data_IF_736118346670
#
_entry.id   IF_736118346670
#
_cell.length_a   1.000
_cell.length_b   1.000
_cell.length_c   1.000
_cell.angle_alpha   90.00
_cell.angle_beta   90.00
_cell.angle_gamma   90.00
#
_symmetry.space_group_name_H-M   'P 1'
#
loop_
_entity.id
_entity.type
_entity.pdbx_description
1 polymer ?
#
# COMPACT_ATOMS: atom_id res chain seq x y z
N UNK A 1 15.19 -0.45 -13.49
CA UNK A 1 14.49 0.78 -12.68
C UNK A 1 13.81 -0.55 -11.24
N UNK A 2 13.50 0.06 -9.99
CA UNK A 2 12.67 -0.66 -9.34
C UNK A 2 11.29 -0.77 -9.14
N UNK A 3 10.47 -1.52 -8.80
CA UNK A 3 9.16 -0.70 -8.64
C UNK A 3 9.06 -0.58 -7.22
N UNK A 4 7.62 0.07 -7.11
CA UNK A 4 7.56 0.78 -6.17
C UNK A 4 6.24 -0.23 -5.20
N UNK A 5 6.91 -1.53 -5.06
CA UNK A 5 6.03 -2.07 -4.79
C UNK A 5 5.00 -2.27 -3.57
N UNK A 6 5.25 -1.45 -2.77
CA UNK A 6 4.51 -1.19 -1.51
C UNK A 6 2.99 -0.28 -1.85
N UNK A 7 3.29 0.80 -3.08
CA UNK A 7 2.48 1.45 -3.78
C UNK A 7 1.53 0.58 -4.58
N UNK A 8 1.84 -0.27 -5.18
CA UNK A 8 0.85 -1.02 -6.16
C UNK A 8 -0.04 -1.84 -5.43
N UNK A 9 -1.05 -1.73 -6.81
CA UNK A 9 -2.53 -2.15 -6.34
C UNK A 9 -2.04 -3.90 -6.40
N UNK A 10 -2.95 -4.80 -5.88
CA UNK A 10 -2.94 -6.22 -6.21
C UNK A 10 -2.98 -6.55 -7.96
N UNK A 11 -4.08 -6.03 -8.57
CA UNK A 11 -3.53 -6.48 -9.78
C UNK A 11 -2.41 -6.07 -10.74
N UNK A 12 -2.11 -4.49 -9.88
CA UNK A 12 -0.56 -4.94 -11.02
C UNK A 12 0.54 -5.36 -10.18
N UNK A 13 0.30 -5.84 -9.15
CA UNK A 13 1.51 -6.57 -8.40
C UNK A 13 1.11 -8.19 -9.34
N UNK A 14 0.33 -8.68 -9.31
CA UNK A 14 -0.41 -10.14 -9.95
C UNK A 14 -0.18 -10.38 -11.11
N UNK A 15 -0.97 -9.38 -12.12
CA UNK A 15 -1.44 -9.52 -13.08
C UNK A 15 -0.91 -8.64 -14.05
N UNK A 16 -0.16 -7.64 -13.68
CA UNK A 16 0.83 -7.06 -14.45
C UNK A 16 -0.40 -5.18 -14.99
N UNK A 17 -1.96 -4.94 -14.20
CA UNK A 17 -2.85 -4.42 -15.01
C UNK A 17 -3.08 -3.06 -14.06
N UNK A 18 -2.93 -1.75 -14.89
CA UNK A 18 -2.45 -0.67 -14.89
C UNK A 18 -3.67 0.07 -15.36
N UNK A 19 -5.09 0.44 -13.68
CA UNK A 19 -6.40 1.27 -14.61
C UNK A 19 -6.47 2.06 -13.55
N UNK A 20 -7.03 3.10 -13.93
CA UNK A 20 -7.57 4.38 -12.60
C UNK A 20 -8.08 3.81 -11.22
N UNK A 21 -8.12 2.14 -11.22
CA UNK A 21 -8.58 1.82 -9.72
C UNK A 21 -7.34 1.53 -8.98
N UNK A 22 -6.52 1.00 -9.98
CA UNK A 22 -5.06 0.94 -9.09
C UNK A 22 -3.99 1.90 -8.99
N UNK A 23 -4.21 3.54 -9.30
CA UNK A 23 -3.99 4.71 -8.76
C UNK A 23 -4.79 5.24 -7.66
N UNK A 24 -6.07 4.79 -7.51
CA UNK A 24 -6.87 4.76 -6.30
C UNK A 24 -6.20 3.80 -5.07
N UNK A 25 -5.63 2.91 -5.61
CA UNK A 25 -4.90 2.09 -4.13
C UNK A 25 -4.05 2.71 -4.02
N UNK A 26 -2.82 3.22 -4.97
CA UNK A 26 -1.99 4.03 -4.62
C UNK A 26 -1.99 5.59 -4.10
N UNK A 27 -3.12 6.38 -4.32
CA UNK A 27 -3.65 7.26 -3.51
C UNK A 27 -4.03 6.32 -2.17
N UNK A 28 -4.65 5.88 -1.60
CA UNK A 28 -4.67 5.44 -0.84
C UNK A 28 -3.17 5.29 0.42
N UNK A 29 -2.54 4.53 -0.18
CA UNK A 29 -1.20 4.40 0.65
C UNK A 29 -0.51 6.15 0.56
N UNK A 30 -0.35 6.83 -0.40
CA UNK A 30 -0.42 8.38 0.03
C UNK A 30 -1.17 8.91 0.71
N UNK A 31 -2.26 8.80 1.10
CA UNK A 31 -3.04 9.25 2.13
C UNK A 31 -2.46 8.89 3.50
N UNK A 32 -2.30 7.49 3.57
CA UNK A 32 -1.95 6.67 5.14
C UNK A 32 -0.53 7.44 5.06
N UNK A 33 0.42 7.26 4.22
CA UNK A 33 1.60 8.27 4.46
C UNK A 33 1.70 9.53 4.56
N UNK A 34 0.97 10.73 4.24
CA UNK A 34 0.59 11.97 4.70
C UNK A 34 -0.07 12.11 6.02
N UNK A 35 -0.51 11.26 6.46
CA UNK A 35 -1.43 11.26 7.94
C UNK A 35 -0.58 10.61 8.87
N UNK A 36 0.48 9.78 8.18
CA UNK A 36 1.56 9.04 9.51
C UNK A 36 2.97 10.57 9.00
N UNK A 37 3.19 11.41 8.22
CA UNK A 37 3.73 12.38 8.10
C UNK A 37 5.28 11.56 7.46
N UNK A 38 5.13 11.24 6.81
CA UNK A 38 5.94 10.13 5.63
C UNK A 38 6.67 9.00 6.72
N UNK A 39 6.06 8.23 7.31
CA UNK A 39 6.33 7.00 7.13
C UNK A 39 6.26 6.06 6.51
N UNK A 40 7.41 4.89 6.29
CA UNK A 40 7.54 4.06 5.30
C UNK A 40 6.27 3.25 5.36
N UNK A 41 5.46 3.31 4.37
CA UNK A 41 4.15 2.13 3.90
C UNK A 41 4.45 0.62 4.82
N UNK A 42 3.88 -0.10 5.32
CA UNK A 42 3.46 -1.31 5.90
C UNK A 42 5.35 -1.65 6.75
N UNK A 43 4.97 -0.31 8.03
CA UNK A 43 6.31 -0.49 8.87
C UNK A 43 6.32 -1.77 9.20
N UNK A 44 7.89 -2.51 9.31
CA UNK A 44 8.30 -3.24 10.03
C UNK A 44 8.01 -4.69 9.01
N UNK A 45 7.57 -4.68 7.82
CA UNK A 45 7.25 -5.16 6.89
C UNK A 45 8.38 -5.30 5.57
N UNK A 46 9.11 -6.17 5.53
CA UNK A 46 9.83 -6.22 4.33
C UNK A 46 9.20 -7.01 3.10
N UNK A 47 9.74 -6.42 1.88
CA UNK A 47 9.32 -7.04 0.82
C UNK A 47 9.59 -8.14 0.14
N UNK A 48 9.12 -9.30 0.87
CA UNK A 48 9.20 -10.70 0.67
C UNK A 48 8.19 -11.39 0.36
N UNK A 49 8.11 -12.95 0.30
CA UNK A 49 7.31 -13.67 -0.29
C UNK A 49 5.49 -13.13 1.19
N UNK A 50 5.72 -13.29 2.47
CA UNK A 50 5.01 -12.82 2.95
C UNK A 50 4.38 -11.47 3.07
N UNK A 51 5.12 -10.70 2.15
CA UNK A 51 4.20 -9.53 1.74
C UNK A 51 3.57 -9.60 1.16
N UNK A 52 3.40 -10.49 -0.45
CA UNK A 52 2.70 -10.76 -1.63
C UNK A 52 1.69 -11.31 -0.62
N UNK A 53 2.10 -12.06 0.08
CA UNK A 53 0.74 -13.49 0.51
C UNK A 53 -0.11 -12.31 1.74
N UNK A 54 0.25 -11.05 1.98
CA UNK A 54 -0.23 -10.46 2.92
C UNK A 54 -1.50 -9.55 2.54
N UNK A 55 -0.70 -8.95 1.68
CA UNK A 55 -1.88 -8.29 0.34
C UNK A 55 -3.01 -9.16 -0.47
N UNK A 56 -2.58 -10.39 -0.94
CA UNK A 56 -3.58 -11.49 -1.22
C UNK A 56 -4.36 -11.43 0.10
N UNK A 57 -4.26 -11.29 1.05
CA UNK A 57 -5.26 -11.98 2.14
C UNK A 57 -6.42 -10.58 2.19
N UNK A 58 -5.84 -9.81 1.66
CA UNK A 58 -6.60 -8.32 2.16
C UNK A 58 -6.49 -7.22 3.40
N UNK A 59 -5.06 -7.48 3.55
CA UNK A 59 -5.15 -6.91 5.08
C UNK A 59 -4.45 -5.48 4.40
N UNK A 60 -5.08 -4.99 5.59
CA UNK A 60 -5.07 -2.96 5.20
C UNK A 60 -4.27 -2.67 6.51
N UNK A 61 -3.37 -1.43 6.25
CA UNK A 61 -2.80 -1.08 7.43
C UNK A 61 -3.62 -0.10 8.33
N UNK A 62 -3.04 -0.13 9.57
CA UNK A 62 -4.23 0.85 10.84
C UNK A 62 -3.78 1.54 10.45
N UNK A 63 -5.12 2.85 10.82
CA UNK A 63 -5.28 4.23 10.99
C UNK A 63 -3.72 4.77 11.15
N UNK A 64 -3.75 5.78 10.22
CA UNK A 64 -1.80 6.66 10.75
C UNK A 64 -2.22 7.57 11.64
N UNK A 65 -1.32 7.70 12.76
CA UNK A 65 -1.77 8.71 14.02
C UNK A 65 -1.98 9.85 13.65
N UNK A 66 -2.07 10.57 12.85
CA UNK A 66 -3.13 11.88 12.68
C UNK A 66 -4.21 11.76 11.71
N UNK A 67 -4.47 10.87 11.43
CA UNK A 67 -5.83 10.83 10.72
C UNK A 67 -6.46 10.83 11.60
N UNK A 68 -7.78 11.54 11.38
CA UNK A 68 -9.13 11.41 12.07
C UNK A 68 -9.47 10.35 12.42
N UNK A 69 -10.56 9.84 13.43
CA UNK A 69 -11.54 8.94 13.05
C UNK A 69 -12.60 10.07 13.15
N UNK A 70 -13.82 10.01 11.84
CA UNK A 70 -14.81 10.58 11.90
C UNK A 70 -15.79 10.48 13.04
#
# INVERSE_FOLDING_TARGET
ARLPVKWMAPESLFEGIYIIRSDVWSYGILLWEIFSLGVNPYPGVQVDEKFYKLIQSGFQMDQPFYATEE
#
